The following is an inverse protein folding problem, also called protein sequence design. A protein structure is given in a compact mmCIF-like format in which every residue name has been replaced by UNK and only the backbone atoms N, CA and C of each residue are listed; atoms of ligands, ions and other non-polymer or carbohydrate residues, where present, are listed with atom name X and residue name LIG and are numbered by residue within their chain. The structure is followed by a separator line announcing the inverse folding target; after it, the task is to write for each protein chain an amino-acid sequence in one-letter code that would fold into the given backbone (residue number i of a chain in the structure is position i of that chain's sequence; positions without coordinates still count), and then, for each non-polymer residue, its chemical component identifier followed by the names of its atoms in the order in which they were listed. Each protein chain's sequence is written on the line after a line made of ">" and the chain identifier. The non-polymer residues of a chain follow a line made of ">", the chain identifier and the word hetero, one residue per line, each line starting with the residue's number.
data_IF_876686263323
#
_entry.id   IF_876686263323
#
_cell.length_a   1.000
_cell.length_b   1.000
_cell.length_c   1.000
_cell.angle_alpha   90.00
_cell.angle_beta   90.00
_cell.angle_gamma   90.00
#
_symmetry.space_group_name_H-M   'P 1'
#
loop_
_entity.id
_entity.type
_entity.pdbx_description
1 polymer ?
#
# COMPACT_ATOMS: atom_id res chain seq x y z
N UNK A 1 11.48 -20.85 2.67
CA UNK A 1 10.55 -20.51 2.67
C UNK A 1 9.23 -20.23 4.40
N UNK A 2 8.99 -19.47 4.41
CA UNK A 2 7.88 -19.58 5.87
C UNK A 2 6.83 -20.53 5.67
N UNK A 3 6.79 -21.22 7.12
CA UNK A 3 6.00 -22.45 7.11
C UNK A 3 4.75 -22.12 7.72
N UNK A 4 4.68 -21.10 8.09
CA UNK A 4 3.72 -20.81 8.94
C UNK A 4 3.19 -19.49 9.05
N UNK A 5 1.90 -18.62 9.28
CA UNK A 5 1.33 -17.40 8.95
C UNK A 5 2.34 -16.53 10.09
N UNK A 6 2.67 -17.25 11.25
CA UNK A 6 3.77 -16.43 12.32
C UNK A 6 5.37 -16.38 11.53
N UNK A 7 5.48 -17.43 11.18
CA UNK A 7 6.91 -17.09 10.30
C UNK A 7 6.94 -15.51 9.45
N UNK A 8 6.02 -16.27 8.83
CA UNK A 8 5.78 -14.72 7.49
C UNK A 8 5.60 -13.65 8.47
N UNK A 9 5.03 -13.01 9.11
CA UNK A 9 4.93 -12.08 10.23
C UNK A 9 6.06 -11.62 10.43
N UNK A 10 6.92 -12.83 10.86
CA UNK A 10 8.30 -12.23 11.63
C UNK A 10 9.12 -12.04 10.82
N UNK A 11 9.28 -12.57 8.83
CA UNK A 11 9.88 -12.19 7.78
C UNK A 11 9.92 -11.07 6.97
N UNK A 12 8.41 -10.75 7.25
CA UNK A 12 8.29 -9.48 6.59
C UNK A 12 7.94 -7.89 7.57
N UNK A 13 7.83 -8.14 8.58
CA UNK A 13 7.83 -7.27 9.77
C UNK A 13 9.04 -6.10 9.42
N UNK A 14 10.28 -5.77 8.86
CA UNK A 14 10.86 -4.76 8.80
C UNK A 14 11.02 -5.09 6.70
N UNK A 15 10.29 -5.61 6.19
CA UNK A 15 10.35 -5.62 4.87
C UNK A 15 9.53 -3.87 4.71
N UNK A 16 9.87 -2.98 3.82
CA UNK A 16 9.50 -2.11 2.78
C UNK A 16 8.37 -2.61 1.72
N UNK A 17 7.36 -2.29 1.17
CA UNK A 17 6.47 -2.39 0.07
C UNK A 17 7.20 -1.59 -0.71
N UNK A 18 7.86 -1.90 -2.12
CA UNK A 18 8.16 -0.83 -3.01
C UNK A 18 7.43 0.28 -3.59
N UNK A 19 7.69 0.97 -4.02
CA UNK A 19 6.99 2.29 -4.62
C UNK A 19 7.47 2.33 -5.82
N UNK A 20 6.62 2.78 -6.39
CA UNK A 20 6.75 3.34 -8.15
C UNK A 20 7.66 4.49 -8.13
N UNK A 21 8.68 4.23 -9.12
CA UNK A 21 9.51 5.66 -9.13
C UNK A 21 9.25 6.47 -9.78
N UNK A 22 7.85 5.96 -10.33
CA UNK A 22 7.31 7.54 -11.41
C UNK A 22 6.40 8.14 -9.75
N UNK A 23 6.15 7.24 -8.93
CA UNK A 23 5.47 7.88 -7.86
C UNK A 23 6.49 9.17 -6.85
N UNK A 24 8.00 8.63 -6.89
CA UNK A 24 8.78 9.14 -6.12
C UNK A 24 9.77 10.32 -6.37
N UNK A 25 9.51 10.31 -8.07
CA UNK A 25 9.72 11.57 -9.00
C UNK A 25 8.41 13.08 -9.01
N UNK A 26 7.32 12.48 -9.01
CA UNK A 26 6.14 13.52 -8.81
C UNK A 26 6.03 14.25 -7.49
N UNK A 27 6.27 13.67 -6.27
CA UNK A 27 6.08 13.49 -4.65
C UNK A 27 7.54 14.68 -4.82
N UNK A 28 8.88 14.43 -5.41
CA UNK A 28 9.82 15.28 -5.25
C UNK A 28 9.57 16.75 -5.78
N UNK A 29 8.71 16.57 -7.26
CA UNK A 29 9.02 17.75 -7.96
C UNK A 29 7.74 18.55 -7.48
N UNK A 30 6.87 17.97 -6.04
CA UNK A 30 5.87 18.76 -5.50
C UNK A 30 6.16 19.34 -4.11
N UNK A 31 7.43 18.63 -3.80
CA UNK A 31 8.23 18.94 -2.13
C UNK A 31 8.87 20.15 -2.30
N UNK A 32 9.51 20.04 -3.60
CA UNK A 32 9.90 21.22 -3.83
C UNK A 32 9.57 22.53 -4.65
N UNK A 33 8.45 22.57 -4.39
CA UNK A 33 7.53 23.92 -4.35
C UNK A 33 6.75 24.30 -3.36
N UNK A 34 6.75 25.59 -2.45
CA UNK A 34 6.44 26.20 -1.96
C UNK A 34 4.85 26.23 -1.33
N UNK A 35 4.13 26.41 -2.67
CA UNK A 35 2.53 26.67 -3.09
C UNK A 35 2.18 24.99 -3.69
N UNK A 36 2.85 23.66 -3.31
CA UNK A 36 2.01 22.38 -4.02
C UNK A 36 0.63 22.48 -2.88
N UNK A 37 -0.21 21.89 -3.33
CA UNK A 37 -1.49 22.00 -2.98
C UNK A 37 -1.47 20.24 -2.07
N UNK A 38 -1.30 20.40 -0.79
CA UNK A 38 -2.16 18.61 -0.18
C UNK A 38 -2.49 17.92 -0.64
N UNK A 39 -3.84 17.96 -1.24
CA UNK A 39 -4.76 17.29 -1.92
C UNK A 39 -3.69 16.98 -3.45
N UNK A 40 -2.91 17.31 -4.12
CA UNK A 40 -2.77 16.71 -5.12
C UNK A 40 -1.34 16.15 -4.54
N UNK A 41 -0.87 16.20 -3.17
CA UNK A 41 0.14 15.34 -2.88
C UNK A 41 -0.45 14.00 -2.38
N UNK A 42 -1.93 14.06 -1.74
CA UNK A 42 -2.43 12.80 -1.12
C UNK A 42 -3.14 11.96 -2.19
N UNK A 43 -3.57 12.90 -3.97
CA UNK A 43 -4.16 11.82 -4.91
C UNK A 43 -2.48 11.41 -5.03
N UNK A 44 -1.72 11.37 -5.61
CA UNK A 44 -0.65 11.16 -5.94
C UNK A 44 0.34 9.97 -4.63
N UNK A 45 0.00 10.00 -3.66
CA UNK A 45 0.17 8.48 -2.38
C UNK A 45 -0.72 7.67 -2.69
N UNK A 46 -2.23 8.13 -2.59
CA UNK A 46 -3.05 7.16 -3.09
C UNK A 46 -2.94 6.13 -4.48
N UNK A 47 -2.62 6.85 -5.47
CA UNK A 47 -2.05 5.87 -6.88
C UNK A 47 -1.02 4.51 -6.35
N UNK A 48 -0.34 5.05 -5.36
CA UNK A 48 0.39 4.56 -4.88
C UNK A 48 0.58 3.40 -3.71
N UNK A 49 0.04 2.11 -3.42
CA UNK A 49 -0.46 1.43 -2.59
C UNK A 49 1.12 0.99 -1.89
N UNK A 50 2.02 0.68 -2.21
CA UNK A 50 3.48 0.39 -1.53
C UNK A 50 3.76 1.99 -1.02
N UNK A 51 3.56 2.97 -1.39
CA UNK A 51 3.78 4.85 -0.57
C UNK A 51 2.77 4.95 0.49
N UNK A 52 2.00 4.63 0.19
CA UNK A 52 -0.38 4.21 1.28
C UNK A 52 0.86 3.68 2.47
N UNK A 53 1.12 2.46 1.94
CA UNK A 53 1.03 1.32 3.32
C UNK A 53 2.38 1.90 4.15
N UNK A 54 3.72 2.54 3.56
CA UNK A 54 4.86 2.92 4.30
C UNK A 54 4.37 4.26 4.77
N UNK A 55 3.81 4.84 4.18
CA UNK A 55 3.65 6.00 5.20
C UNK A 55 2.89 5.77 6.56
N UNK A 56 1.90 5.20 6.57
CA UNK A 56 0.79 4.86 7.61
C UNK A 56 1.37 4.31 8.74
N UNK A 57 2.15 3.17 8.03
CA UNK A 57 3.16 2.27 8.89
C UNK A 57 4.23 2.80 9.58
N UNK A 58 4.86 4.10 9.20
CA UNK A 58 5.30 4.95 9.94
C UNK A 58 4.76 6.15 10.74
N UNK A 59 3.95 6.32 10.32
CA UNK A 59 2.76 7.19 11.58
C UNK A 59 2.60 6.98 12.61
N UNK A 60 1.72 5.38 12.53
CA UNK A 60 1.22 4.97 13.46
C UNK A 60 2.69 3.96 14.53
N UNK A 61 3.58 3.61 13.72
CA UNK A 61 4.89 2.81 14.65
C UNK A 61 5.84 4.37 15.50
N UNK A 62 5.50 3.94 16.60
CA UNK A 62 6.03 5.19 17.57
C UNK A 62 6.38 4.44 18.66
N UNK A 63 8.31 4.22 19.06
CA UNK A 63 8.73 3.63 19.67
C UNK A 63 8.11 3.95 21.14
N UNK A 64 7.18 3.63 21.59
CA UNK A 64 6.90 3.47 23.31
C UNK A 64 5.89 4.66 23.53
N UNK A 65 5.04 5.13 22.72
CA UNK A 65 4.22 5.89 22.92
C UNK A 65 3.17 5.85 21.76
N UNK A 66 2.07 5.52 22.55
CA UNK A 66 0.59 5.24 21.63
C UNK A 66 0.20 6.64 21.32
N UNK A 67 0.16 7.04 19.88
CA UNK A 67 -0.69 8.12 19.50
C UNK A 67 -1.84 8.00 20.00
N UNK A 68 -2.31 9.08 21.04
CA UNK A 68 -3.84 9.04 21.28
C UNK A 68 -4.90 8.83 20.24
N UNK A 69 -4.85 9.51 19.13
CA UNK A 69 -5.44 8.70 17.87
C UNK A 69 -4.94 8.15 16.73
N UNK A 70 -5.12 7.11 15.81
CA UNK A 70 -4.33 6.28 14.71
C UNK A 70 -4.77 7.00 13.56
N UNK A 71 -3.52 6.73 13.05
CA UNK A 71 -3.93 7.51 11.73
C UNK A 71 -4.06 6.81 10.89
N UNK A 72 -5.41 6.85 10.21
CA UNK A 72 -6.18 5.79 9.28
C UNK A 72 -6.13 6.12 7.87
N UNK A 73 -5.67 7.77 7.91
CA UNK A 73 -5.92 8.05 6.34
C UNK A 73 -4.45 8.73 5.34
N UNK A 74 -4.34 8.26 4.22
CA UNK A 74 -3.02 9.25 3.38
C UNK A 74 -3.10 10.63 4.23
N UNK A 75 -4.63 11.45 3.62
CA UNK A 75 -4.48 12.50 4.36
C UNK A 75 -4.03 13.27 6.00
N UNK A 76 -4.38 12.45 6.88
CA UNK A 76 -3.83 12.61 8.36
C UNK A 76 -2.73 11.92 8.10
N UNK A 77 -2.24 11.29 7.52
CA UNK A 77 -0.57 10.88 7.55
C UNK A 77 0.12 12.16 7.22
N UNK A 78 0.23 12.71 6.18
CA UNK A 78 0.80 13.87 5.51
C UNK A 78 0.59 15.27 5.93
N UNK A 79 -0.67 15.28 6.76
CA UNK A 79 -0.82 16.43 7.53
C UNK A 79 0.11 16.11 8.82
N UNK A 80 0.19 14.90 9.24
CA UNK A 80 1.49 14.46 10.48
C UNK A 80 2.38 14.94 9.94
N UNK A 81 3.15 14.45 8.77
CA UNK A 81 4.70 14.00 8.46
C UNK A 81 4.94 15.46 7.98
N UNK A 82 4.05 16.02 7.64
CA UNK A 82 4.66 17.44 6.46
C UNK A 82 5.30 16.89 5.24
N UNK A 83 4.79 17.98 4.48
CA UNK A 83 6.26 17.64 2.84
C UNK A 83 7.38 17.21 3.16
N UNK A 84 8.21 18.26 3.74
CA UNK A 84 9.31 17.70 3.62
C UNK A 84 9.55 16.58 3.88
N UNK A 85 9.59 15.80 4.88
CA UNK A 85 9.52 14.71 5.77
C UNK A 85 9.05 13.49 4.76
N UNK A 86 7.66 13.63 3.80
CA UNK A 86 6.96 13.13 2.99
C UNK A 86 8.09 12.30 1.79
N UNK A 87 9.13 13.60 1.45
CA UNK A 87 10.22 13.62 0.40
C UNK A 87 10.67 12.73 0.97
N UNK A 88 11.72 13.14 1.98
CA UNK A 88 12.73 11.78 2.85
C UNK A 88 12.50 10.43 2.72
N UNK A 89 11.42 10.82 3.07
CA UNK A 89 10.76 8.64 3.22
C UNK A 89 10.78 8.48 2.29
N UNK A 90 10.17 8.92 1.19
CA UNK A 90 9.89 8.63 -0.63
C UNK A 90 11.58 8.20 -0.74
N UNK A 91 12.34 8.37 -0.44
CA UNK A 91 14.17 8.52 -0.94
C UNK A 91 14.58 7.03 -0.45
N UNK A 92 14.19 6.93 0.78
CA UNK A 92 14.40 5.93 1.60
C UNK A 92 13.90 4.42 1.37
N UNK A 93 12.86 4.31 0.46
CA UNK A 93 12.09 2.90 -0.18
C UNK A 93 12.77 2.67 -1.44
N UNK A 94 12.35 1.12 -1.38
CA UNK A 94 12.70 0.32 -2.53
C UNK A 94 11.86 1.08 -3.55
N UNK A 95 12.51 0.75 -5.14
CA UNK A 95 11.79 1.40 -6.21
C UNK A 95 11.29 -0.20 -6.70
N UNK A 96 10.43 -0.47 -6.89
CA UNK A 96 9.62 -1.95 -7.59
C UNK A 96 10.81 -1.92 -8.93
N UNK A 97 10.64 -1.09 -9.59
CA UNK A 97 11.01 -1.38 -11.43
C UNK A 97 12.63 -1.83 -10.52
N UNK A 98 13.14 -1.45 -9.83
CA UNK A 98 14.62 -2.11 -9.95
C UNK A 98 15.17 -3.10 -8.53
N UNK A 99 14.13 -3.29 -7.69
CA UNK A 99 14.09 -4.15 -6.62
C UNK A 99 13.91 -5.66 -6.74
N UNK A 100 12.37 -6.05 -8.17
CA UNK A 100 12.02 -6.82 -8.33
C UNK A 100 12.43 -8.02 -9.44
N UNK A 101 11.96 -8.90 -9.76
CA UNK A 101 12.08 -9.82 -10.79
C UNK A 101 10.62 -9.40 -11.37
N UNK A 102 11.20 -9.94 -13.30
CA UNK A 102 10.00 -9.22 -13.93
C UNK A 102 8.80 -9.46 -13.77
N UNK A 103 8.44 -10.76 -13.17
CA UNK A 103 7.33 -11.74 -12.74
C UNK A 103 7.06 -11.27 -11.43
N UNK A 104 7.47 -10.80 -10.40
CA UNK A 104 7.14 -10.07 -9.25
C UNK A 104 6.68 -8.80 -9.29
N UNK A 105 7.63 -7.74 -10.58
CA UNK A 105 6.67 -6.73 -10.80
C UNK A 105 5.59 -6.46 -11.30
N UNK A 106 5.40 -7.61 -12.02
CA UNK A 106 3.71 -8.21 -13.00
C UNK A 106 3.01 -8.08 -12.09
N UNK A 107 2.98 -9.09 -11.09
CA UNK A 107 2.29 -9.56 -9.84
C UNK A 107 1.88 -8.58 -8.99
N UNK A 108 2.90 -7.45 -8.54
CA UNK A 108 2.54 -6.39 -7.48
C UNK A 108 2.06 -5.31 -8.41
N UNK A 109 2.14 -4.81 -9.36
CA UNK A 109 1.45 -4.20 -10.31
C UNK A 109 0.08 -4.47 -10.42
N UNK A 110 -0.27 -5.58 -10.96
CA UNK A 110 -1.85 -6.16 -10.77
C UNK A 110 -2.27 -5.73 -9.33
N UNK A 111 -1.78 -6.18 -8.65
CA UNK A 111 -2.37 -5.94 -7.36
C UNK A 111 -2.86 -5.00 -6.86
N UNK A 112 -1.42 -3.93 -7.41
CA UNK A 112 -1.93 -2.07 -7.01
C UNK A 112 -2.88 -1.91 -7.83
N UNK A 113 -3.37 -2.39 -9.16
CA UNK A 113 -3.88 -1.56 -10.14
C UNK A 113 -5.22 -2.01 -9.23
N UNK A 114 -6.04 -3.46 -9.06
CA UNK A 114 -6.84 -3.71 -7.95
C UNK A 114 -7.18 -2.92 -7.17
N UNK A 115 -6.12 -2.73 -5.96
CA UNK A 115 -6.43 -1.98 -4.57
C UNK A 115 -6.84 -0.94 -5.05
N UNK A 116 -6.26 0.17 -5.95
CA UNK A 116 -6.39 1.47 -6.41
C UNK A 116 -8.02 1.38 -7.06
N UNK A 117 -8.44 0.38 -7.72
CA UNK A 117 -9.70 0.24 -8.53
C UNK A 117 -10.63 -0.15 -7.32
N UNK A 118 -10.61 -0.89 -6.57
CA UNK A 118 -11.61 -1.16 -5.27
C UNK A 118 -11.97 -0.03 -4.64
N UNK A 119 -10.75 0.42 -4.39
CA UNK A 119 -10.46 1.96 -3.62
C UNK A 119 -11.24 2.95 -3.95
N UNK A 120 -11.35 3.16 -5.51
CA UNK A 120 -12.09 4.47 -5.84
C UNK A 120 -13.50 3.50 -5.58
N UNK A 121 -14.21 2.69 -5.88
CA UNK A 121 -15.34 1.87 -6.01
C UNK A 121 -15.68 2.05 -4.12
N UNK A 122 -15.22 1.69 -3.78
CA UNK A 122 -15.35 1.67 -1.83
C UNK A 122 -15.45 3.21 -1.43
N UNK A 123 -14.55 4.17 -1.84
CA UNK A 123 -15.02 5.58 -1.32
C UNK A 123 -16.05 6.02 -2.09
N UNK A 124 -16.49 5.97 -3.15
CA UNK A 124 -17.87 6.14 -4.18
C UNK A 124 -19.01 5.93 -3.32
N UNK A 125 -18.75 4.50 -3.09
CA UNK A 125 -20.03 4.15 -2.09
C UNK A 125 -19.81 5.02 -0.98
N UNK A 126 -18.64 4.87 0.09
CA UNK A 126 -18.80 5.47 1.39
C UNK A 126 -19.31 7.09 0.94
N UNK A 127 -19.40 7.79 0.09
CA UNK A 127 -20.23 9.03 -0.41
C UNK A 127 -21.20 8.65 -0.44
N UNK A 128 -22.07 7.76 -1.35
CA UNK A 128 -23.47 7.79 -1.50
C UNK A 128 -23.85 7.09 0.08
N UNK A 129 -23.22 6.90 0.66
CA UNK A 129 -23.63 6.11 2.29
C UNK A 129 -23.58 7.30 3.09
N UNK A 130 -23.30 8.69 3.07
CA UNK A 130 -23.05 9.52 3.51
C UNK A 130 -21.95 9.16 4.99
N UNK A 131 -20.94 8.22 4.45
CA UNK A 131 -19.61 7.92 5.37
C UNK A 131 -19.17 9.07 5.87
N UNK A 132 -18.67 9.20 7.29
CA UNK A 132 -18.07 10.37 8.20
C UNK A 132 -16.38 10.30 7.73
N UNK A 133 -16.26 9.33 7.48
CA UNK A 133 -14.38 9.16 7.15
C UNK A 133 -14.28 8.21 5.53
N UNK A 134 -14.82 8.68 4.54
CA UNK A 134 -14.52 8.01 2.87
C UNK A 134 -13.13 7.90 3.14
N UNK A 135 -12.25 8.93 3.49
CA UNK A 135 -10.37 8.31 2.93
C UNK A 135 -9.98 7.48 3.90
N UNK A 136 -10.44 6.92 5.11
CA UNK A 136 -10.40 5.74 5.90
C UNK A 136 -10.99 4.61 5.15
N UNK A 137 -12.07 4.15 4.17
CA UNK A 137 -11.91 3.74 3.47
C UNK A 137 -11.35 3.36 1.98
N UNK A 138 -10.93 4.12 2.02
CA UNK A 138 -9.76 4.51 0.92
C UNK A 138 -8.95 3.73 1.11
N UNK A 139 -7.99 3.76 2.27
CA UNK A 139 -6.83 2.78 3.00
C UNK A 139 -6.91 1.70 3.39
N UNK A 140 -8.40 1.32 4.12
CA UNK A 140 -8.51 -0.04 4.38
C UNK A 140 -8.44 -1.01 3.51
N UNK A 141 -8.90 0.05 2.04
CA UNK A 141 -9.19 -1.10 1.13
C UNK A 141 -7.99 -1.57 0.30
N UNK A 142 -6.97 -0.58 0.41
CA UNK A 142 -5.80 -0.89 -0.19
C UNK A 142 -4.89 -2.08 0.77
N UNK A 143 -5.23 -1.75 2.10
CA UNK A 143 -4.33 -2.47 3.12
C UNK A 143 -4.90 -3.77 3.23
N UNK A 144 -6.42 -4.07 2.54
CA UNK A 144 -7.03 -5.40 1.98
C UNK A 144 -6.20 -6.01 1.31
N UNK A 145 -5.46 -5.35 0.32
CA UNK A 145 -4.26 -6.25 -1.04
C UNK A 145 -3.26 -6.23 0.01
N UNK A 146 -2.99 -5.96 0.86
CA UNK A 146 -1.24 -6.23 1.42
C UNK A 146 -0.51 -7.44 1.44
N UNK A 147 -1.88 -8.29 2.18
CA UNK A 147 -1.18 -9.52 1.85
C UNK A 147 -0.71 -10.24 0.72
N UNK A 148 -1.19 -9.94 -0.48
CA UNK A 148 -1.24 -10.41 -1.63
C UNK A 148 0.36 -9.61 -2.00
N UNK A 149 0.10 -8.47 -1.92
CA UNK A 149 1.54 -7.17 -2.30
C UNK A 149 2.78 -8.24 -1.36
N UNK A 150 2.69 -8.70 -0.45
CA UNK A 150 3.75 -9.15 0.01
C UNK A 150 4.17 -10.59 0.03
N UNK A 151 3.10 -11.71 -0.63
CA UNK A 151 3.38 -12.53 -1.55
C UNK A 151 3.96 -12.50 -2.80
N UNK A 152 3.29 -11.76 -3.70
CA UNK A 152 4.13 -11.37 -4.92
C UNK A 152 5.69 -10.88 -5.02
N UNK A 153 5.63 -9.89 -3.63
CA UNK A 153 7.29 -9.91 -3.65
C UNK A 153 8.36 -10.48 -3.10
N UNK A 154 7.64 -11.77 -2.24
CA UNK A 154 8.49 -12.58 -1.40
C UNK A 154 8.36 -13.89 -2.08
N UNK A 155 7.06 -14.21 -3.06
CA UNK A 155 7.05 -15.50 -3.13
C UNK A 155 6.22 -15.92 -4.53
N UNK A 156 6.79 -14.89 -5.11
CA UNK A 156 5.76 -14.96 -6.39
C UNK A 156 5.51 -16.44 -7.34
N UNK A 157 6.19 -17.22 -7.09
CA UNK A 157 6.18 -18.59 -7.91
C UNK A 157 5.06 -19.30 -7.23
N UNK A 158 4.81 -18.94 -5.84
CA UNK A 158 3.69 -19.73 -5.07
C UNK A 158 2.25 -18.76 -5.01
N UNK A 159 2.21 -17.62 -5.09
CA UNK A 159 1.56 -17.39 -5.12
C UNK A 159 0.85 -17.36 -6.86
N UNK A 160 1.17 -17.59 -7.99
CA UNK A 160 0.99 -18.09 -9.36
C UNK A 160 0.54 -19.27 -9.39
N UNK A 161 1.12 -19.98 -8.57
CA UNK A 161 0.17 -21.62 -8.38
C UNK A 161 -0.78 -21.34 -7.65
N UNK A 162 -0.68 -20.49 -6.57
CA UNK A 162 -2.26 -20.39 -5.75
C UNK A 162 -3.31 -20.05 -6.81
N UNK A 163 -2.81 -18.34 -7.89
CA UNK A 163 -3.89 -18.21 -8.67
C UNK A 163 -4.00 -19.08 -9.88
N UNK A 164 -3.29 -20.26 -10.08
CA UNK A 164 -3.65 -20.85 -11.40
C UNK A 164 -4.45 -22.22 -10.91
N UNK A 165 -4.67 -22.64 -9.82
CA UNK A 165 -5.29 -23.70 -8.75
C UNK A 165 -6.63 -22.76 -8.77
N UNK A 166 -6.70 -21.47 -8.58
CA UNK A 166 -7.67 -20.59 -8.58
C UNK A 166 -8.76 -21.01 -9.32
N UNK A 167 -8.15 -20.51 -10.69
CA UNK A 167 -8.63 -20.62 -11.97
C UNK A 167 -8.91 -21.82 -12.83
N UNK A 168 -8.60 -22.69 -12.08
CA UNK A 168 -8.85 -24.10 -12.41
C UNK A 168 -10.04 -24.89 -11.77
N UNK A 169 -9.90 -24.59 -10.72
CA UNK A 169 -11.23 -25.00 -9.77
C UNK A 169 -11.97 -24.53 -9.44
N UNK A 170 -12.39 -23.17 -9.91
CA UNK A 170 -13.36 -22.23 -10.00
C UNK A 170 -13.39 -22.07 -8.59
N UNK A 171 -13.12 -22.02 -7.34
CA UNK A 171 -13.20 -22.03 -6.09
C UNK A 171 -13.23 -19.93 -6.09
N UNK A 172 -14.11 -19.52 -5.10
CA UNK A 172 -13.82 -18.21 -4.54
C UNK A 172 -12.59 -17.75 -3.78
N UNK A 173 -12.66 -16.50 -3.22
CA UNK A 173 -11.57 -15.71 -3.10
C UNK A 173 -11.08 -16.01 -1.32
N UNK A 174 -12.12 -16.60 -0.71
CA UNK A 174 -12.54 -16.70 0.91
C UNK A 174 -12.29 -18.33 0.22
N UNK A 175 -12.72 -19.13 0.43
CA UNK A 175 -12.49 -20.64 0.45
C UNK A 175 -11.25 -21.27 0.02
N UNK A 176 -10.27 -20.24 -0.44
CA UNK A 176 -8.85 -20.64 -1.41
C UNK A 176 -7.61 -20.31 -0.26
N UNK A 177 -8.67 -19.64 1.07
CA UNK A 177 -7.94 -19.31 2.12
C UNK A 177 -7.51 -20.28 3.63
N UNK A 178 -8.38 -20.98 3.63
CA UNK A 178 -8.65 -22.38 4.37
C UNK A 178 -7.62 -23.48 3.52
#
# INVERSE_FOLDING_TARGET
>A
MPNSVQDWITYVKDKPIPVLSRTVSQIHNLCDRDDAPVQKIVTIVEQDPGLTTQLLRQCNHTDGHKLDREITSVQQAIMLVGTERLGKICTGLPLLEKNLSATAQQQVLRTFCRANHAGRQAVYWAHQRRDMTPDEVFAATQLHYLGEMILAIHAPDQLLAAFTLRREKNISSEEAQY
#
